data_IF_914971100901
#
_entry.id   IF_914971100901
#
_cell.length_a   1.000
_cell.length_b   1.000
_cell.length_c   1.000
_cell.angle_alpha   90.00
_cell.angle_beta   90.00
_cell.angle_gamma   90.00
#
_symmetry.space_group_name_H-M   'P 1'
#
loop_
_entity.id
_entity.type
_entity.pdbx_description
1 polymer ?
#
# COMPACT_ATOMS: atom_id res chain seq x y z
N UNK A 1 -2.98 -27.16 13.43
CA UNK A 1 -3.49 -26.52 14.54
C UNK A 1 -2.16 -25.54 14.77
N UNK A 2 -2.63 -24.03 14.49
CA UNK A 2 -1.80 -23.28 15.16
C UNK A 2 -1.71 -22.68 16.30
N UNK A 3 -0.79 -22.27 17.28
CA UNK A 3 -1.12 -21.87 18.38
C UNK A 3 -1.75 -20.29 18.43
N UNK A 4 -3.24 -19.96 19.26
CA UNK A 4 -3.30 -18.59 19.47
C UNK A 4 -2.53 -18.18 20.94
N UNK A 5 -1.88 -17.30 20.45
CA UNK A 5 -1.33 -16.12 21.21
C UNK A 5 -2.45 -15.47 22.43
N UNK A 6 -1.79 -16.23 23.52
CA UNK A 6 -2.98 -15.56 24.89
C UNK A 6 -2.28 -14.40 25.49
N UNK A 7 -3.57 -13.61 25.32
CA UNK A 7 -3.69 -11.90 25.67
C UNK A 7 -2.80 -12.08 27.39
N UNK A 8 -1.58 -11.74 27.42
CA UNK A 8 -0.57 -11.55 28.49
C UNK A 8 -1.06 -10.36 29.25
N UNK A 9 -0.98 -10.03 30.58
CA UNK A 9 -1.06 -8.76 31.18
C UNK A 9 -0.17 -7.47 31.33
N UNK A 10 0.15 -7.25 30.03
CA UNK A 10 1.08 -6.54 30.01
C UNK A 10 0.80 -5.00 28.85
N UNK A 11 -0.71 -5.57 28.61
CA UNK A 11 -1.46 -4.76 27.25
C UNK A 11 -2.11 -3.58 27.72
N UNK A 12 -2.09 -3.16 29.50
CA UNK A 12 -2.80 -2.20 29.71
C UNK A 12 -1.86 -0.54 29.86
N UNK A 13 -0.65 -0.81 29.57
CA UNK A 13 -0.06 0.49 29.33
C UNK A 13 0.63 1.07 28.22
N UNK A 14 -0.80 1.16 27.11
CA UNK A 14 -0.56 2.45 25.43
C UNK A 14 -2.20 2.94 25.27
N UNK A 15 -2.87 3.13 26.75
CA UNK A 15 -4.02 3.55 26.17
C UNK A 15 -4.11 5.11 26.32
N UNK A 16 -3.30 5.84 26.18
CA UNK A 16 -3.02 7.06 25.83
C UNK A 16 -2.17 7.88 24.65
N UNK A 17 -1.85 6.76 23.69
CA UNK A 17 -1.38 8.03 22.24
C UNK A 17 -1.65 8.60 21.72
N UNK A 18 -1.22 9.51 21.02
CA UNK A 18 -2.11 10.77 20.40
C UNK A 18 -2.89 10.20 19.47
N UNK A 19 -4.19 11.08 18.97
CA UNK A 19 -5.61 10.34 18.13
C UNK A 19 -4.51 10.12 16.48
N UNK A 20 -4.36 8.58 16.36
CA UNK A 20 -3.94 8.41 15.35
C UNK A 20 -5.10 8.22 14.02
N UNK A 21 -5.94 8.60 14.65
CA UNK A 21 -7.71 8.80 13.73
C UNK A 21 -7.63 9.43 12.83
N UNK A 22 -6.56 10.88 12.86
CA UNK A 22 -6.71 11.70 11.84
C UNK A 22 -5.87 11.81 10.86
N UNK A 23 -5.95 10.92 9.91
CA UNK A 23 -5.17 11.64 8.39
C UNK A 23 -6.10 12.36 7.58
N UNK A 24 -5.49 13.29 6.85
CA UNK A 24 -5.93 14.23 5.63
C UNK A 24 -6.82 13.40 5.01
N UNK A 25 -6.57 12.13 5.04
CA UNK A 25 -7.28 11.39 3.78
C UNK A 25 -8.06 10.29 3.89
N UNK A 26 -8.79 10.27 5.32
CA UNK A 26 -9.16 9.26 6.03
C UNK A 26 -10.76 9.24 6.45
N UNK A 27 -10.84 10.57 7.21
CA UNK A 27 -12.08 11.13 7.82
C UNK A 27 -11.51 10.42 9.23
N UNK A 28 -12.65 10.11 10.08
CA UNK A 28 -12.52 9.81 11.33
C UNK A 28 -12.64 8.39 11.63
N UNK A 29 -12.03 7.61 12.04
CA UNK A 29 -12.04 6.03 12.25
C UNK A 29 -12.42 6.40 13.79
N UNK A 30 -13.98 5.82 13.77
CA UNK A 30 -14.51 5.65 14.70
C UNK A 30 -13.85 5.55 16.03
N UNK A 31 -14.15 5.66 17.31
CA UNK A 31 -13.28 5.70 18.93
C UNK A 31 -13.50 4.24 18.98
N UNK A 32 -14.68 3.35 18.32
CA UNK A 32 -14.88 2.23 18.88
C UNK A 32 -15.64 1.40 17.58
N UNK A 33 -15.63 -0.06 17.33
CA UNK A 33 -16.69 -0.63 16.17
C UNK A 33 -17.52 -0.65 15.96
N UNK A 34 -18.25 -0.08 17.04
CA UNK A 34 -20.05 0.04 17.04
C UNK A 34 -19.97 2.19 17.26
N UNK A 35 -18.69 2.41 17.21
CA UNK A 35 -19.51 4.11 16.51
C UNK A 35 -19.92 4.40 15.04
N UNK A 36 -20.95 5.52 15.25
CA UNK A 36 -21.24 5.76 13.62
C UNK A 36 -19.51 6.38 12.86
N UNK A 37 -19.04 6.17 11.92
CA UNK A 37 -18.03 6.26 11.36
C UNK A 37 -18.32 7.32 10.27
N UNK A 38 -17.53 8.44 9.60
CA UNK A 38 -17.43 8.80 8.47
C UNK A 38 -16.60 7.98 7.68
N UNK A 39 -16.26 7.41 7.09
CA UNK A 39 -15.41 7.26 5.61
C UNK A 39 -15.82 8.31 4.64
N UNK A 40 -14.26 8.79 4.07
CA UNK A 40 -15.09 10.02 3.05
C UNK A 40 -14.48 9.23 1.71
N UNK A 41 -15.51 8.82 1.13
CA UNK A 41 -15.62 8.30 -0.25
C UNK A 41 -15.08 8.53 -1.20
N UNK A 42 -15.15 10.03 -1.32
CA UNK A 42 -14.63 11.11 -1.42
C UNK A 42 -13.46 11.49 -1.74
N UNK A 43 -12.64 10.47 -2.25
CA UNK A 43 -10.87 10.43 -2.30
C UNK A 43 -10.51 10.07 -3.54
N UNK A 44 -9.14 11.52 -4.07
CA UNK A 44 -8.32 11.09 -4.75
C UNK A 44 -7.29 10.70 -4.49
N UNK A 45 -6.99 10.19 -3.34
CA UNK A 45 -6.10 8.68 -3.31
C UNK A 45 -5.60 7.85 -3.68
N UNK A 46 -4.13 7.77 -4.27
CA UNK A 46 -3.31 6.75 -5.42
C UNK A 46 -2.51 5.97 -4.19
N UNK A 47 -2.49 5.40 -2.76
CA UNK A 47 -2.07 5.17 -2.52
C UNK A 47 -2.14 3.43 -2.19
N UNK A 48 -1.76 2.85 -2.76
CA UNK A 48 -1.72 1.19 -2.67
C UNK A 48 -1.59 0.53 -1.83
N UNK A 49 -1.05 1.38 -0.76
CA UNK A 49 -0.61 0.24 0.87
C UNK A 49 -1.98 0.71 1.64
N UNK A 50 -3.13 1.71 0.89
CA UNK A 50 -4.31 1.78 2.00
C UNK A 50 -5.52 0.72 1.64
N UNK A 51 -5.05 -0.04 0.04
CA UNK A 51 -6.04 -0.96 -0.16
C UNK A 51 -5.75 -2.28 0.65
N UNK A 52 -4.41 -2.54 1.21
CA UNK A 52 -4.62 -3.05 2.30
C UNK A 52 -5.39 -3.25 3.76
N UNK A 53 -4.45 -2.14 4.13
CA UNK A 53 -5.14 -1.50 5.58
C UNK A 53 -6.69 -1.79 5.38
N UNK A 54 -7.09 -1.09 4.42
CA UNK A 54 -8.71 -1.47 4.50
C UNK A 54 -9.22 -2.87 4.27
N UNK A 55 -8.40 -3.61 3.66
CA UNK A 55 -8.86 -5.58 4.03
C UNK A 55 -8.47 -5.47 5.14
N UNK A 56 -7.71 -5.69 5.79
CA UNK A 56 -7.37 -5.82 7.02
C UNK A 56 -9.04 -5.57 7.89
N UNK A 57 -9.46 -4.15 7.73
CA UNK A 57 -10.50 -3.28 8.78
C UNK A 57 -11.34 -3.95 8.30
N UNK A 58 -11.66 -4.16 7.04
CA UNK A 58 -12.93 -4.94 6.36
C UNK A 58 -13.22 -6.33 7.13
N UNK A 59 -11.98 -7.14 6.78
CA UNK A 59 -11.77 -8.51 7.35
C UNK A 59 -11.94 -8.21 9.18
N UNK A 60 -11.50 -7.54 9.81
CA UNK A 60 -11.13 -7.29 11.12
C UNK A 60 -13.16 -6.84 12.02
N UNK A 61 -13.64 -5.92 11.15
CA UNK A 61 -14.97 -4.99 11.20
C UNK A 61 -16.20 -6.21 10.99
N UNK A 62 -16.20 -6.76 10.06
CA UNK A 62 -17.13 -6.96 8.94
C UNK A 62 -17.91 -6.39 8.34
N UNK A 63 -17.15 -4.44 8.39
CA UNK A 63 -17.78 -3.97 7.82
C UNK A 63 -17.06 -3.72 6.48
N UNK A 64 -18.23 -4.02 5.08
CA UNK A 64 -18.14 -3.60 3.89
C UNK A 64 -17.77 -2.57 3.21
N UNK A 65 -18.12 -1.36 4.19
CA UNK A 65 -17.98 0.17 3.53
C UNK A 65 -16.24 -0.16 3.63
N UNK A 66 -15.47 -0.47 4.79
CA UNK A 66 -13.99 -0.68 4.07
C UNK A 66 -13.70 -1.27 2.45
N UNK A 67 -14.18 -1.97 1.93
CA UNK A 67 -14.05 -2.52 0.34
C UNK A 67 -14.67 -1.22 -0.67
N UNK A 68 -15.61 -1.08 0.03
CA UNK A 68 -16.32 0.60 -1.15
C UNK A 68 -14.81 1.41 -1.21
N UNK A 69 -14.41 1.53 -0.16
CA UNK A 69 -13.50 2.66 -0.10
C UNK A 69 -11.96 2.59 -0.56
N UNK A 70 -11.61 0.92 -0.66
CA UNK A 70 -10.90 0.49 -1.10
C UNK A 70 -10.89 -0.16 -2.66
N UNK A 71 -11.93 0.12 -3.14
CA UNK A 71 -12.52 0.40 -4.35
C UNK A 71 -12.19 1.73 -5.28
N UNK A 72 -12.38 2.31 -4.64
CA UNK A 72 -12.67 3.87 -4.95
C UNK A 72 -10.50 4.23 -5.15
N UNK A 73 -10.30 3.59 -4.52
CA UNK A 73 -9.08 3.96 -4.63
C UNK A 73 -7.99 3.01 -5.41
N UNK A 74 -8.89 1.84 -5.43
CA UNK A 74 -8.59 1.30 -7.03
C UNK A 74 -8.19 1.97 -8.07
N UNK A 75 -9.93 2.49 -8.11
CA UNK A 75 -10.15 3.32 -9.41
C UNK A 75 -9.20 4.54 -9.89
N UNK A 76 -8.91 5.09 -8.61
CA UNK A 76 -7.96 5.94 -8.61
C UNK A 76 -6.66 5.43 -9.40
N UNK A 77 -6.22 4.36 -8.44
CA UNK A 77 -5.03 3.58 -9.24
C UNK A 77 -5.08 3.49 -10.57
N UNK A 78 -5.75 3.02 -11.07
CA UNK A 78 -6.38 2.07 -12.30
C UNK A 78 -5.82 3.23 -13.78
N UNK A 79 -6.54 4.69 -13.28
CA UNK A 79 -6.05 5.40 -14.51
C UNK A 79 -4.85 5.49 -14.41
N UNK A 80 -3.97 5.46 -13.71
CA UNK A 80 -2.30 5.15 -13.87
C UNK A 80 -2.19 4.01 -14.85
N UNK A 81 -2.77 3.18 -15.43
CA UNK A 81 -2.15 2.24 -15.87
C UNK A 81 -2.28 2.56 -17.31
N UNK A 82 -1.12 1.73 -17.74
CA UNK A 82 -0.80 1.95 -19.27
C UNK A 82 -1.79 0.75 -20.08
N UNK A 83 -1.52 1.00 -21.63
CA UNK A 83 -2.73 0.17 -22.37
C UNK A 83 -1.83 -1.00 -22.38
N UNK A 84 -0.44 -1.54 -22.40
CA UNK A 84 -0.61 -2.34 -21.99
C UNK A 84 -0.19 -3.46 -20.58
N UNK A 85 -1.35 -2.63 -19.45
CA UNK A 85 -1.46 -3.28 -18.63
C UNK A 85 -0.18 -3.05 -17.42
N UNK A 86 0.77 -2.11 -17.50
CA UNK A 86 1.80 -1.53 -16.45
C UNK A 86 1.64 -0.43 -16.14
N UNK A 87 1.87 -0.32 -14.61
CA UNK A 87 1.73 0.60 -13.67
C UNK A 87 2.96 1.54 -13.71
N UNK A 88 3.67 2.36 -14.82
CA UNK A 88 4.79 3.04 -14.57
C UNK A 88 4.50 4.38 -13.41
N UNK A 89 5.58 5.14 -12.78
CA UNK A 89 5.50 6.28 -12.08
C UNK A 89 5.13 7.40 -13.08
N UNK A 90 4.33 8.85 -12.33
CA UNK A 90 4.34 9.37 -13.22
C UNK A 90 5.93 9.98 -13.78
N UNK A 91 5.85 10.37 -14.85
CA UNK A 91 7.32 11.19 -15.63
C UNK A 91 8.30 10.24 -15.78
N UNK A 92 7.92 8.44 -15.35
CA UNK A 92 8.68 7.77 -16.12
C UNK A 92 8.28 6.77 -17.15
N UNK A 93 9.78 6.52 -17.53
CA UNK A 93 9.75 5.76 -18.64
C UNK A 93 9.28 4.18 -18.72
N UNK A 94 9.75 3.99 -17.88
CA UNK A 94 9.85 2.54 -17.34
C UNK A 94 8.98 1.91 -16.25
N UNK A 95 7.97 1.07 -16.50
CA UNK A 95 7.44 0.29 -15.35
C UNK A 95 7.76 -1.04 -14.58
N UNK A 96 8.05 -0.51 -13.46
CA UNK A 96 8.56 -1.88 -12.54
C UNK A 96 7.75 -3.11 -12.76
N UNK A 97 7.70 -4.25 -13.16
CA UNK A 97 7.06 -5.75 -13.32
C UNK A 97 6.83 -6.29 -11.68
N UNK A 98 7.48 -5.98 -10.91
CA UNK A 98 7.13 -6.39 -9.08
C UNK A 98 6.64 -4.95 -8.63
N UNK A 99 5.76 -4.25 -9.17
CA UNK A 99 5.04 -3.27 -8.56
C UNK A 99 3.65 -3.88 -7.61
N UNK A 100 3.56 -2.69 -6.93
CA UNK A 100 2.65 -3.47 -5.52
C UNK A 100 1.18 -3.83 -5.53
N UNK A 101 1.16 -2.50 -6.72
CA UNK A 101 -0.32 -1.64 -7.43
C UNK A 101 -1.21 -3.09 -8.02
N UNK A 102 -0.46 -3.74 -8.87
CA UNK A 102 -1.73 -5.00 -9.37
C UNK A 102 -1.57 -5.91 -8.53
N UNK A 103 -1.12 -6.30 -7.32
CA UNK A 103 -0.87 -7.13 -6.43
C UNK A 103 -1.68 -6.98 -5.49
N UNK A 104 -1.96 -5.86 -5.19
CA UNK A 104 -2.71 -4.96 -4.15
C UNK A 104 -4.10 -5.25 -4.99
N UNK A 105 -4.74 -4.46 -5.90
CA UNK A 105 -5.73 -4.49 -6.60
C UNK A 105 -6.25 -6.14 -6.61
N UNK A 106 -5.41 -7.31 -7.34
CA UNK A 106 -5.64 -8.22 -7.16
C UNK A 106 -6.55 -9.24 -6.13
N UNK A 107 -5.62 -8.50 -4.62
CA UNK A 107 -6.34 -9.13 -3.24
C UNK A 107 -7.14 -8.53 -3.08
N UNK A 108 -7.70 -7.01 -3.65
CA UNK A 108 -9.07 -6.89 -3.26
C UNK A 108 -9.91 -7.13 -4.39
N UNK A 109 -10.11 -7.83 -5.66
CA UNK A 109 -10.58 -8.24 -6.52
C UNK A 109 -11.05 -9.62 -5.72
N UNK A 110 -9.92 -10.56 -5.33
CA UNK A 110 -10.28 -11.64 -4.25
C UNK A 110 -11.04 -11.08 -2.93
N UNK A 111 -11.06 -10.32 -2.34
CA UNK A 111 -11.49 -10.26 -1.45
C UNK A 111 -13.51 -9.59 -1.33
N UNK A 112 -13.81 -9.23 -2.90
CA UNK A 112 -15.09 -8.89 -2.63
C UNK A 112 -15.56 -10.43 -3.62
N UNK A 113 -14.50 -11.18 -4.34
CA UNK A 113 -15.61 -12.41 -4.81
C UNK A 113 -15.16 -13.84 -3.22
N UNK A 114 -15.07 -13.61 -2.10
CA UNK A 114 -15.17 -14.10 -1.33
C UNK A 114 -13.59 -15.77 -2.02
N UNK A 115 -12.54 -15.19 -1.86
CA UNK A 115 -11.67 -16.11 -2.33
C UNK A 115 -10.37 -15.20 -2.45
N UNK A 116 -10.23 -14.61 -0.96
CA UNK A 116 -9.45 -13.94 -0.44
C UNK A 116 -8.04 -15.40 0.05
N UNK A 117 -8.77 -16.93 0.34
CA UNK A 117 -7.82 -17.45 0.65
C UNK A 117 -6.78 -18.20 -0.24
N UNK A 118 -7.27 -17.58 -1.66
CA UNK A 118 -6.36 -18.62 -2.96
C UNK A 118 -5.51 -17.28 -3.32
N UNK A 119 -4.99 -16.28 -2.66
CA UNK A 119 -4.22 -15.08 -3.03
C UNK A 119 -3.10 -15.69 -1.54
N UNK A 120 -1.51 -15.46 -2.26
CA UNK A 120 -0.92 -15.75 -1.08
C UNK A 120 -0.89 -14.76 -0.39
N UNK A 121 -0.44 -14.26 0.81
CA UNK A 121 -0.44 -13.20 1.62
C UNK A 121 0.80 -12.18 1.17
N UNK A 122 -0.15 -11.02 1.48
CA UNK A 122 1.04 -10.02 0.78
C UNK A 122 2.44 -9.70 1.42
N UNK A 123 3.88 -9.75 0.25
CA UNK A 123 4.45 -9.54 0.82
C UNK A 123 5.44 -8.42 -0.02
N UNK A 124 5.66 -6.95 1.19
CA UNK A 124 6.11 -5.88 0.89
C UNK A 124 7.60 -6.20 0.20
N UNK A 125 7.79 -6.22 -1.04
CA UNK A 125 9.54 -6.43 -1.57
C UNK A 125 9.81 -4.68 -1.71
N UNK A 126 11.12 -4.95 -1.62
CA UNK A 126 11.77 -4.13 -1.83
C UNK A 126 13.51 -4.06 -2.71
N UNK A 127 13.45 -5.20 -3.39
CA UNK A 127 14.41 -6.02 -4.03
C UNK A 127 15.00 -4.80 -4.76
N UNK A 128 16.34 -4.69 -5.13
CA UNK A 128 16.58 -3.63 -5.68
C UNK A 128 18.24 -4.30 -6.65
N UNK A 129 18.48 -3.46 -7.67
CA UNK A 129 20.02 -4.04 -7.94
C UNK A 129 21.00 -2.53 -7.71
N UNK A 130 22.06 -3.07 -7.33
CA UNK A 130 22.99 -1.63 -6.92
C UNK A 130 24.36 -2.39 -7.48
N UNK A 131 24.53 -1.47 -8.81
CA UNK A 131 25.18 -1.50 -9.71
C UNK A 131 26.18 -0.67 -10.44
N UNK A 132 27.12 -0.33 -10.94
CA UNK A 132 27.33 0.48 -11.30
C UNK A 132 26.08 0.79 -12.77
N UNK A 133 26.24 2.03 -13.51
CA UNK A 133 25.61 2.29 -14.88
C UNK A 133 25.82 3.05 -15.17
N UNK A 134 26.44 2.60 -16.95
CA UNK A 134 27.03 3.65 -17.44
C UNK A 134 26.43 4.36 -18.60
N UNK A 135 24.85 4.90 -18.30
CA UNK A 135 24.05 5.45 -18.78
C UNK A 135 24.04 6.76 -18.17
N UNK A 136 23.25 7.73 -19.26
CA UNK A 136 23.27 9.10 -19.24
C UNK A 136 22.82 9.61 -17.51
N UNK A 137 23.91 10.45 -16.97
CA UNK A 137 24.10 10.97 -15.56
C UNK A 137 23.27 10.79 -15.04
N UNK A 138 22.65 9.75 -13.84
CA UNK A 138 21.82 9.93 -12.52
C UNK A 138 22.98 11.03 -11.76
N UNK A 139 22.07 11.92 -11.16
CA UNK A 139 22.73 12.68 -10.19
C UNK A 139 23.40 12.13 -9.18
N UNK A 140 25.06 12.41 -9.17
CA UNK A 140 25.57 12.08 -8.12
C UNK A 140 25.67 12.59 -6.76
N UNK A 141 25.62 11.89 -5.98
CA UNK A 141 25.61 12.61 -4.34
C UNK A 141 26.92 13.30 -4.44
N UNK A 142 26.36 14.57 -3.54
CA UNK A 142 27.83 15.50 -3.21
C UNK A 142 28.60 14.50 -2.07
N UNK A 143 30.17 14.12 -2.51
CA UNK A 143 31.00 13.88 -1.11
C UNK A 143 30.97 12.14 -1.49
N UNK A 144 30.13 11.22 -2.29
CA UNK A 144 30.03 10.36 -2.53
C UNK A 144 30.93 9.66 -3.39
N UNK A 145 31.52 8.49 -3.68
CA UNK A 145 32.66 8.23 -4.62
C UNK A 145 32.47 6.88 -5.36
N UNK A 146 31.43 6.39 -4.58
CA UNK A 146 30.54 5.41 -4.89
C UNK A 146 29.95 5.51 -6.95
N UNK A 147 30.63 4.62 -7.23
CA UNK A 147 29.97 4.95 -8.73
C UNK A 147 28.69 3.79 -9.08
N UNK A 148 28.00 2.98 -7.81
CA UNK A 148 27.08 2.49 -7.86
C UNK A 148 25.88 3.12 -8.18
N UNK A 149 24.87 2.51 -8.67
CA UNK A 149 23.62 3.62 -8.69
C UNK A 149 22.59 2.17 -8.16
N UNK A 150 21.11 2.60 -8.00
CA UNK A 150 20.08 1.66 -7.69
C UNK A 150 19.04 1.95 -9.04
N UNK A 151 18.78 0.66 -9.25
CA UNK A 151 17.82 0.63 -10.85
C UNK A 151 16.16 1.72 -10.09
N UNK A 152 16.24 1.67 -9.20
CA UNK A 152 14.84 2.42 -8.58
C UNK A 152 15.24 3.66 -8.88
N UNK A 153 16.65 4.46 -8.78
CA UNK A 153 16.95 5.94 -9.51
C UNK A 153 16.94 6.35 -10.53
N UNK A 154 17.26 5.42 -11.61
CA UNK A 154 17.36 4.92 -12.70
C UNK A 154 16.22 4.79 -13.97
N UNK A 155 15.52 3.83 -13.64
CA UNK A 155 14.55 3.50 -14.01
C UNK A 155 13.01 3.89 -13.27
N UNK A 156 12.93 3.29 -12.42
CA UNK A 156 11.51 3.39 -11.78
C UNK A 156 10.93 5.08 -11.01
N UNK A 157 11.97 5.30 -10.02
CA UNK A 157 11.68 6.67 -10.04
C UNK A 157 11.78 5.87 -8.21
N UNK A 158 12.38 6.81 -7.04
CA UNK A 158 12.39 6.44 -5.96
C UNK A 158 11.31 6.57 -5.05
N UNK A 159 11.00 5.15 -4.44
CA UNK A 159 9.95 5.00 -3.37
C UNK A 159 8.93 5.98 -2.36
#
# INVERSE_FOLDING_TARGET
>A
MRPRISPDARTTALEHGPDIGRSRWFGRLGQSPASPRQLQFDTSSEDWRLIYALLELSRTTNDRNFLKLACRIADNLLKSQTKTGLFPRSGRKYARTSDQVPLAILHLAAALDGRDSLIPPAILDNAYFHCQYDGATVPKKPNIDDQRTHDSTVFYGAF
#
